data_IF_339631246373
#
_entry.id   IF_339631246373
#
_cell.length_a   1.000
_cell.length_b   1.000
_cell.length_c   1.000
_cell.angle_alpha   90.00
_cell.angle_beta   90.00
_cell.angle_gamma   90.00
#
_symmetry.space_group_name_H-M   'P 1'
#
loop_
_entity.id
_entity.type
_entity.pdbx_description
1 polymer ?
#
# COMPACT_ATOMS: atom_id res chain seq x y z
N UNK A 1 27.03 12.70 61.35
CA UNK A 1 26.43 11.30 61.72
C UNK A 1 25.50 11.28 60.23
N UNK A 2 25.58 10.76 59.55
CA UNK A 2 24.18 10.45 58.20
C UNK A 2 23.62 9.26 58.47
N UNK A 3 22.51 9.62 58.51
CA UNK A 3 21.17 8.96 58.47
C UNK A 3 19.85 9.42 57.84
N UNK A 4 19.79 8.91 56.42
CA UNK A 4 18.36 8.17 55.78
C UNK A 4 17.43 7.74 56.31
N UNK A 5 16.89 8.12 56.03
CA UNK A 5 15.86 6.59 55.11
C UNK A 5 14.51 7.09 54.68
N UNK A 6 14.84 6.77 53.12
CA UNK A 6 14.14 6.08 52.21
C UNK A 6 12.31 6.34 52.04
N UNK A 7 12.10 7.50 50.84
CA UNK A 7 10.47 7.38 50.64
C UNK A 7 10.64 8.00 48.98
N UNK A 8 10.32 6.96 48.52
CA UNK A 8 10.52 6.99 46.87
C UNK A 8 10.85 7.65 45.86
N UNK A 9 11.98 7.47 45.41
CA UNK A 9 12.30 7.77 44.05
C UNK A 9 11.27 7.28 42.75
N UNK A 10 10.75 8.56 42.24
CA UNK A 10 10.03 8.15 40.76
C UNK A 10 8.20 8.12 41.33
N UNK A 11 7.85 8.78 41.59
CA UNK A 11 6.20 8.73 41.01
C UNK A 11 6.61 9.02 39.34
N UNK A 12 6.56 7.38 39.19
CA UNK A 12 6.34 7.10 37.80
C UNK A 12 4.83 7.37 37.60
N UNK A 13 4.08 8.61 37.09
CA UNK A 13 2.85 8.64 36.62
C UNK A 13 2.91 7.90 35.42
N UNK A 14 2.37 6.76 35.77
CA UNK A 14 2.20 5.68 34.65
C UNK A 14 1.90 6.77 32.81
N UNK A 15 3.09 6.53 32.29
CA UNK A 15 2.61 8.05 30.83
C UNK A 15 1.83 6.82 30.04
N UNK A 16 1.10 8.04 30.13
CA UNK A 16 -0.23 7.86 28.97
C UNK A 16 0.60 7.87 27.41
N UNK A 17 0.80 6.08 27.21
CA UNK A 17 1.04 5.44 26.08
C UNK A 17 0.92 6.62 25.14
N UNK A 18 1.64 7.57 24.55
CA UNK A 18 1.80 9.16 23.60
C UNK A 18 0.95 8.46 22.46
N UNK A 19 -0.57 8.55 22.10
CA UNK A 19 -1.13 8.54 21.42
C UNK A 19 -1.20 9.28 19.90
N UNK A 20 -0.59 10.33 20.30
CA UNK A 20 -0.08 11.30 19.62
C UNK A 20 1.37 10.60 17.89
N UNK A 21 1.99 9.84 19.39
CA UNK A 21 3.30 9.14 18.08
C UNK A 21 2.51 7.44 17.86
N UNK A 22 1.67 6.96 18.18
CA UNK A 22 0.68 5.98 17.95
C UNK A 22 0.14 6.20 16.87
N UNK A 23 -0.41 7.40 16.34
CA UNK A 23 -1.11 7.93 15.61
C UNK A 23 0.03 8.58 13.95
N UNK A 24 0.91 9.09 15.02
CA UNK A 24 1.84 9.40 13.91
C UNK A 24 2.53 8.02 13.21
N UNK A 25 2.79 7.04 14.11
CA UNK A 25 3.42 6.31 13.22
C UNK A 25 2.40 5.37 12.16
N UNK A 26 1.38 5.44 12.67
CA UNK A 26 0.15 4.50 11.75
C UNK A 26 -0.05 5.54 10.63
N UNK A 27 0.41 6.70 10.81
CA UNK A 27 0.35 7.69 8.99
C UNK A 27 1.11 7.42 8.61
N UNK A 28 2.72 7.34 8.98
CA UNK A 28 3.65 6.77 7.95
C UNK A 28 3.82 5.70 7.38
N UNK A 29 3.45 4.38 8.53
CA UNK A 29 3.42 3.16 8.07
C UNK A 29 2.02 2.74 6.49
N UNK A 30 1.31 3.79 6.81
CA UNK A 30 0.12 4.15 5.73
C UNK A 30 0.08 4.97 4.59
N UNK A 31 1.14 5.71 4.95
CA UNK A 31 2.45 6.57 4.03
C UNK A 31 3.12 5.87 2.82
N UNK A 32 3.74 4.45 3.35
CA UNK A 32 4.54 3.82 3.39
C UNK A 32 3.70 2.66 2.05
N UNK A 33 2.34 2.08 2.99
CA UNK A 33 1.48 1.14 1.80
C UNK A 33 1.33 2.19 0.44
N UNK A 34 0.91 3.22 0.94
CA UNK A 34 0.48 3.99 -0.72
C UNK A 34 1.39 4.32 -1.45
N UNK A 35 2.96 4.13 -1.06
CA UNK A 35 3.86 4.40 -1.72
C UNK A 35 4.41 3.35 -2.24
N UNK A 36 4.45 2.32 -1.46
CA UNK A 36 4.26 0.56 -2.05
C UNK A 36 3.52 0.57 -3.44
N UNK A 37 2.08 0.73 -2.95
CA UNK A 37 0.51 0.62 -4.21
C UNK A 37 1.64 1.61 -5.44
N UNK A 38 2.07 2.66 -5.37
CA UNK A 38 2.51 3.44 -6.57
C UNK A 38 3.87 3.17 -7.41
N UNK A 39 4.68 2.82 -6.37
CA UNK A 39 5.79 2.05 -6.89
C UNK A 39 5.62 0.92 -7.82
N UNK A 40 4.62 -0.20 -7.12
CA UNK A 40 4.17 -1.02 -7.66
C UNK A 40 3.32 -0.97 -9.25
N UNK A 41 2.48 0.32 -9.06
CA UNK A 41 1.73 0.78 -10.77
C UNK A 41 2.90 1.60 -11.31
N UNK A 42 3.95 1.91 -11.06
CA UNK A 42 5.39 2.64 -11.53
C UNK A 42 5.99 1.33 -12.58
N UNK A 43 6.12 0.55 -11.91
CA UNK A 43 6.51 -0.80 -12.16
C UNK A 43 6.47 -1.50 -13.85
N UNK A 44 4.73 -1.34 -13.82
CA UNK A 44 3.99 -2.02 -15.22
C UNK A 44 4.43 -1.52 -16.21
N UNK A 45 3.85 -1.81 -17.27
CA UNK A 45 4.32 -1.58 -18.48
C UNK A 45 3.21 -0.28 -18.59
N UNK A 46 3.38 0.81 -19.65
CA UNK A 46 2.52 1.93 -20.33
C UNK A 46 1.10 1.86 -20.13
N UNK A 47 0.82 1.04 -20.66
CA UNK A 47 -1.10 0.53 -20.90
C UNK A 47 -1.35 -0.04 -19.82
N UNK A 48 -0.59 -0.81 -18.92
CA UNK A 48 -1.11 -1.56 -17.76
C UNK A 48 -1.20 -0.72 -16.78
N UNK A 49 -0.29 0.54 -17.00
CA UNK A 49 -0.33 1.78 -16.02
C UNK A 49 -1.64 2.37 -16.30
N UNK A 50 -2.05 3.09 -17.43
CA UNK A 50 -2.87 3.77 -17.78
C UNK A 50 -4.33 2.39 -17.14
N UNK A 51 -4.12 1.61 -17.59
CA UNK A 51 -5.40 0.53 -17.09
C UNK A 51 -5.68 0.47 -15.46
N UNK A 52 -4.46 0.56 -14.92
CA UNK A 52 -4.75 0.41 -13.40
C UNK A 52 -4.93 1.87 -12.57
N UNK A 53 -4.57 3.17 -13.43
CA UNK A 53 -4.85 3.96 -12.39
C UNK A 53 -6.22 4.43 -13.28
N UNK A 54 -6.92 4.79 -14.40
CA UNK A 54 -7.93 4.91 -14.75
C UNK A 54 -9.00 3.89 -14.64
N UNK A 55 -8.44 3.04 -14.73
CA UNK A 55 -9.75 1.92 -13.72
C UNK A 55 -10.28 2.01 -12.52
N UNK A 56 -9.01 1.63 -12.04
CA UNK A 56 -8.82 1.05 -10.47
C UNK A 56 -8.68 2.16 -9.43
N UNK A 57 -8.45 3.44 -9.51
CA UNK A 57 -7.76 4.43 -8.92
C UNK A 57 -8.62 5.66 -9.62
N UNK A 58 -9.40 6.17 -10.52
CA UNK A 58 -10.29 6.91 -11.34
C UNK A 58 -11.51 6.61 -11.40
N UNK A 59 -11.55 5.44 -11.61
CA UNK A 59 -12.67 4.57 -11.30
C UNK A 59 -13.70 4.87 -13.39
N UNK A 60 -12.79 5.06 -14.10
CA UNK A 60 -13.24 5.40 -15.01
C UNK A 60 -14.06 4.36 -15.87
N UNK A 61 -15.13 4.54 -17.02
CA UNK A 61 -15.91 3.09 -17.67
C UNK A 61 -15.09 2.26 -18.46
N UNK A 62 -14.73 0.97 -18.45
CA UNK A 62 -14.07 0.30 -19.00
C UNK A 62 -13.47 1.17 -20.51
N UNK A 63 -15.10 0.91 -21.14
CA UNK A 63 -15.05 1.74 -22.97
C UNK A 63 -13.80 3.07 -22.83
N UNK A 64 -13.92 3.96 -21.98
CA UNK A 64 -13.03 5.43 -21.94
C UNK A 64 -11.07 4.89 -21.71
N UNK A 65 -11.10 3.70 -20.64
CA UNK A 65 -9.95 3.18 -21.12
C UNK A 65 -9.55 2.00 -22.22
N UNK A 66 -10.48 1.49 -22.74
CA UNK A 66 -10.29 1.02 -23.65
C UNK A 66 -9.78 1.86 -24.86
N UNK A 67 -10.48 2.88 -24.90
CA UNK A 67 -9.95 4.20 -25.90
C UNK A 67 -8.33 4.65 -25.38
N UNK A 68 -7.83 4.83 -24.65
CA UNK A 68 -6.87 5.05 -24.15
C UNK A 68 -6.17 4.69 -24.17
N UNK A 69 -5.89 2.95 -24.07
CA UNK A 69 -4.75 2.05 -24.58
C UNK A 69 -5.27 1.22 -25.75
N UNK A 70 -5.99 2.35 -26.40
CA UNK A 70 -6.07 1.98 -28.14
C UNK A 70 -6.13 0.33 -28.67
N UNK A 71 -7.24 -0.34 -27.37
CA UNK A 71 -7.91 -1.55 -27.75
C UNK A 71 -9.11 -1.73 -27.88
N UNK A 72 -9.27 -2.03 -29.70
CA UNK A 72 -10.72 -2.46 -30.06
C UNK A 72 -11.58 -3.25 -29.59
N UNK A 73 -11.05 -4.45 -29.11
CA UNK A 73 -11.55 -5.97 -28.69
C UNK A 73 -11.81 -6.03 -27.72
N UNK A 74 -13.16 -6.48 -27.00
CA UNK A 74 -13.46 -6.34 -25.46
C UNK A 74 -12.64 -8.03 -25.10
N UNK A 75 -12.56 -8.87 -25.56
CA UNK A 75 -11.80 -10.09 -25.24
C UNK A 75 -10.27 -9.46 -24.81
N UNK A 76 -9.52 -9.06 -25.74
CA UNK A 76 -8.37 -8.04 -25.84
C UNK A 76 -7.95 -7.33 -25.14
N UNK A 77 -8.96 -6.39 -24.08
CA UNK A 77 -8.49 -5.66 -23.14
C UNK A 77 -8.91 -6.62 -22.33
N UNK A 78 -10.32 -7.93 -21.79
CA UNK A 78 -9.65 -8.57 -20.89
C UNK A 78 -9.05 -9.15 -20.45
N UNK A 79 -8.22 -9.80 -21.49
CA UNK A 79 -6.41 -10.53 -21.24
C UNK A 79 -5.61 -8.99 -20.91
N UNK A 80 -5.71 -8.03 -22.07
CA UNK A 80 -4.70 -6.75 -21.52
C UNK A 80 -4.84 -6.44 -19.16
N UNK A 81 -6.38 -6.67 -19.41
CA UNK A 81 -6.77 -6.32 -17.76
C UNK A 81 -6.51 -6.91 -16.53
N UNK A 82 -6.29 -8.51 -17.20
CA UNK A 82 -5.89 -9.95 -16.24
C UNK A 82 -4.55 -9.51 -16.87
N UNK A 83 -3.63 -9.20 -17.25
CA UNK A 83 -1.93 -9.20 -17.75
C UNK A 83 -1.40 -7.68 -17.05
N UNK A 84 -2.17 -6.66 -16.45
CA UNK A 84 -2.19 -5.61 -15.97
C UNK A 84 -2.05 -5.84 -14.30
N UNK A 85 -3.26 -6.69 -13.92
CA UNK A 85 -3.71 -6.74 -12.64
C UNK A 85 -2.40 -8.11 -11.91
N UNK A 86 -2.08 -8.83 -12.66
CA UNK A 86 -1.23 -10.13 -12.43
C UNK A 86 0.10 -9.30 -12.20
N UNK A 87 0.71 -8.74 -13.32
CA UNK A 87 1.42 -7.98 -12.84
C UNK A 87 1.67 -7.23 -11.84
N UNK A 88 0.67 -6.14 -12.23
CA UNK A 88 0.82 -5.62 -10.90
C UNK A 88 0.97 -6.37 -9.03
N UNK A 89 0.36 -7.51 -9.16
CA UNK A 89 0.38 -7.99 -7.86
C UNK A 89 1.80 -8.54 -7.50
N UNK A 90 2.41 -9.07 -9.17
CA UNK A 90 3.70 -9.95 -8.65
C UNK A 90 4.70 -8.60 -8.12
N UNK A 91 4.29 -7.14 -8.56
CA UNK A 91 5.40 -6.36 -8.27
C UNK A 91 5.10 -5.96 -7.08
N UNK A 92 3.78 -5.99 -6.59
CA UNK A 92 3.33 -5.39 -5.37
C UNK A 92 4.20 -6.47 -4.52
N UNK A 93 4.04 -7.46 -4.37
CA UNK A 93 4.01 -8.70 -3.64
C UNK A 93 5.72 -8.50 -3.31
N UNK A 94 6.46 -8.13 -4.05
CA UNK A 94 8.01 -7.86 -4.07
C UNK A 94 8.18 -6.53 -3.17
N UNK A 95 7.60 -5.16 -3.46
CA UNK A 95 7.73 -4.20 -2.79
C UNK A 95 7.17 -3.83 -1.35
N UNK A 96 6.51 -4.76 -0.59
CA UNK A 96 5.80 -5.41 0.55
C UNK A 96 6.81 -5.95 0.69
N UNK A 97 7.24 -6.73 0.45
CA UNK A 97 8.01 -7.89 1.13
C UNK A 97 9.80 -6.87 1.52
N UNK A 98 10.23 -6.31 0.73
CA UNK A 98 11.27 -5.20 0.64
C UNK A 98 10.71 -4.01 1.83
N UNK A 99 9.45 -3.20 2.14
CA UNK A 99 9.04 -2.63 2.82
C UNK A 99 8.27 -3.03 4.20
N UNK A 100 9.15 -3.96 4.64
CA UNK A 100 7.80 -4.73 5.83
C UNK A 100 6.48 -4.30 5.65
N UNK A 101 6.08 -4.12 4.86
CA UNK A 101 4.21 -3.19 4.65
C UNK A 101 3.12 -4.60 5.17
N UNK A 102 3.93 -5.50 5.25
CA UNK A 102 2.76 -6.73 4.94
C UNK A 102 1.54 -6.98 6.29
N UNK A 103 1.33 -6.16 7.54
CA UNK A 103 0.43 -5.83 7.88
C UNK A 103 -0.72 -5.26 7.66
N UNK A 104 -0.62 -4.28 6.54
CA UNK A 104 -1.38 -3.07 5.94
C UNK A 104 -1.36 -3.86 4.43
N UNK A 105 -0.64 -4.51 3.28
CA UNK A 105 -1.46 -4.93 2.57
C UNK A 105 -1.10 -5.93 2.51
N UNK A 106 -2.45 -7.10 2.12
CA UNK A 106 -2.82 -8.88 2.33
C UNK A 106 -2.16 -9.20 0.73
N UNK A 107 -1.48 -10.65 1.25
CA UNK A 107 -1.14 -11.29 -0.02
C UNK A 107 -2.33 -10.94 -1.04
N UNK A 108 -1.87 -10.81 -2.56
CA UNK A 108 -3.02 -10.41 -3.68
C UNK A 108 -3.09 -12.21 -4.33
N UNK A 109 -3.60 -12.76 -3.80
CA UNK A 109 -4.09 -14.08 -4.44
C UNK A 109 -3.99 -14.28 -5.90
N UNK A 110 -3.58 -14.05 -6.59
CA UNK A 110 -3.41 -14.15 -7.56
C UNK A 110 -4.41 -15.78 -8.29
N UNK A 111 -5.89 -15.40 -8.50
CA UNK A 111 -6.63 -16.89 -9.23
C UNK A 111 -5.80 -17.26 -10.60
N UNK A 112 -5.40 -18.77 -10.36
CA UNK A 112 -4.96 -19.68 -11.39
C UNK A 112 -5.73 -19.99 -12.62
#
# INVERSE_FOLDING_TARGET
>A
MVRSPVGDITGIHGSNGNRFEETMIAKAHCRLAISCVTDAIKSCLPAQQTILNERYINGAKRETVMQMVLIGGNDQYQEADITARTRFAAALDKFVAIRGCEDLIPPIQVWK
#
